data_IF_181986883599
#
_entry.id   IF_181986883599
#
_cell.length_a   1.000
_cell.length_b   1.000
_cell.length_c   1.000
_cell.angle_alpha   90.00
_cell.angle_beta   90.00
_cell.angle_gamma   90.00
#
_symmetry.space_group_name_H-M   'P 1'
#
loop_
_entity.id
_entity.type
_entity.pdbx_description
1 polymer ?
#
# COMPACT_ATOMS: atom_id res chain seq x y z
N UNK A 1 -6.24 -7.33 2.33
CA UNK A 1 -5.90 -6.44 1.44
C UNK A 1 -4.43 -7.08 1.12
N UNK A 2 -4.15 -7.31 -0.14
CA UNK A 2 -3.22 -8.24 -1.21
C UNK A 2 -2.69 -7.00 -1.95
N UNK A 3 -1.05 -7.49 -2.39
CA UNK A 3 -0.15 -6.61 -2.55
C UNK A 3 0.40 -7.30 -3.87
N UNK A 4 -0.01 -7.21 -4.65
CA UNK A 4 1.11 -7.74 -6.14
C UNK A 4 2.49 -7.26 -6.42
N UNK A 5 3.43 -7.46 -6.48
CA UNK A 5 4.64 -6.95 -7.17
C UNK A 5 4.83 -7.16 -8.40
N UNK A 6 5.04 -5.99 -9.24
CA UNK A 6 5.76 -5.82 -10.38
C UNK A 6 6.98 -5.90 -10.77
N UNK A 7 7.45 -6.15 -9.96
CA UNK A 7 8.79 -6.21 -10.01
C UNK A 7 9.56 -6.53 -8.60
N UNK A 8 8.92 -7.87 -8.20
CA UNK A 8 10.22 -8.30 -6.63
C UNK A 8 11.16 -9.15 -7.15
N UNK A 9 12.17 -9.18 -8.05
CA UNK A 9 12.89 -9.67 -8.14
C UNK A 9 14.02 -9.29 -8.47
N UNK A 10 14.41 -7.66 -8.28
CA UNK A 10 15.54 -7.03 -8.46
C UNK A 10 15.49 -5.86 -7.77
N UNK A 11 14.56 -4.98 -7.37
CA UNK A 11 14.68 -3.83 -6.57
C UNK A 11 15.58 -3.45 -6.04
N UNK A 12 16.59 -4.39 -5.34
CA UNK A 12 17.64 -3.95 -4.74
C UNK A 12 19.05 -2.83 -5.78
N UNK A 13 18.18 -3.22 -7.04
CA UNK A 13 19.24 -2.26 -7.84
C UNK A 13 18.93 -1.23 -8.23
N UNK A 14 17.55 -0.67 -8.05
CA UNK A 14 17.59 0.58 -8.52
C UNK A 14 16.82 1.15 -7.10
N UNK A 15 16.74 0.52 -6.05
CA UNK A 15 16.21 1.08 -4.50
C UNK A 15 14.72 1.37 -4.70
N UNK A 16 13.97 1.17 -5.75
CA UNK A 16 12.67 1.37 -5.96
C UNK A 16 11.99 0.25 -6.40
N UNK A 17 10.58 0.33 -6.51
CA UNK A 17 9.92 -0.73 -7.12
C UNK A 17 8.13 -0.28 -7.28
N UNK A 18 7.72 -0.51 -8.37
CA UNK A 18 5.75 -0.87 -8.18
C UNK A 18 5.39 -1.59 -7.32
N UNK A 19 4.02 -1.25 -6.95
CA UNK A 19 3.16 -2.43 -6.72
C UNK A 19 1.70 -2.15 -6.52
N UNK A 20 0.98 -3.26 -6.91
CA UNK A 20 -0.51 -2.60 -7.09
C UNK A 20 -1.22 -3.30 -5.99
N UNK A 21 -1.72 -2.32 -4.94
CA UNK A 21 -2.48 -2.92 -3.74
C UNK A 21 -4.27 -3.67 -4.31
N UNK A 22 -4.36 -4.11 -3.73
CA UNK A 22 -6.18 -5.02 -4.09
C UNK A 22 -6.55 -4.81 -2.69
N UNK A 23 -8.31 -4.25 -2.47
CA UNK A 23 -8.95 -4.35 -1.19
C UNK A 23 -10.10 -4.54 -1.01
N UNK A 24 -10.49 -5.78 -0.11
CA UNK A 24 -11.88 -6.20 -0.62
C UNK A 24 -12.56 -6.63 0.77
N UNK A 25 -13.14 -5.44 1.43
CA UNK A 25 -13.06 -5.34 2.89
C UNK A 25 -14.91 -6.10 2.78
N UNK A 26 -14.80 -7.19 3.97
CA UNK A 26 -16.08 -8.18 4.21
C UNK A 26 -17.26 -7.60 4.90
N UNK A 27 -16.85 -6.55 5.73
CA UNK A 27 -17.77 -5.68 6.69
C UNK A 27 -18.43 -4.44 5.86
N UNK A 28 -19.63 -3.79 5.53
CA UNK A 28 -20.09 -2.77 5.24
C UNK A 28 -18.81 -1.24 5.24
N UNK A 29 -18.37 -0.55 4.78
CA UNK A 29 -17.54 0.56 4.98
C UNK A 29 -19.00 1.65 4.93
N UNK A 30 -19.08 2.71 5.40
CA UNK A 30 -19.52 3.79 6.01
C UNK A 30 -18.55 4.81 5.10
N UNK A 31 -18.68 5.70 3.79
CA UNK A 31 -18.12 6.58 3.15
C UNK A 31 -16.53 5.71 2.79
N UNK A 32 -15.84 6.40 2.27
CA UNK A 32 -14.62 5.50 1.25
C UNK A 32 -13.96 4.45 2.26
N UNK A 33 -12.84 3.53 1.55
CA UNK A 33 -11.87 3.03 2.06
C UNK A 33 -10.40 3.58 1.45
N UNK A 34 -9.72 3.96 2.62
CA UNK A 34 -8.39 5.12 2.65
C UNK A 34 -7.01 3.92 2.56
N UNK A 35 -6.09 4.23 1.48
CA UNK A 35 -4.87 3.83 1.40
C UNK A 35 -3.85 4.82 1.56
N UNK A 36 -2.93 5.13 2.69
CA UNK A 36 -2.22 5.90 2.95
C UNK A 36 -1.13 5.31 2.77
N UNK A 37 -0.09 6.24 2.39
CA UNK A 37 1.08 5.75 2.31
C UNK A 37 2.06 6.51 3.37
N UNK A 38 3.20 5.92 4.03
CA UNK A 38 4.15 6.72 5.19
C UNK A 38 5.77 5.94 4.85
N UNK A 39 6.92 7.01 4.82
CA UNK A 39 8.12 6.75 5.05
C UNK A 39 8.27 7.29 6.80
N UNK A 40 8.44 6.45 7.33
CA UNK A 40 8.37 6.42 8.93
C UNK A 40 10.16 7.28 9.46
N UNK A 41 9.97 8.06 10.13
CA UNK A 41 8.57 8.65 10.97
C UNK A 41 7.80 9.78 10.02
N UNK A 42 8.06 9.74 8.86
CA UNK A 42 7.70 10.94 8.33
C UNK A 42 6.20 10.90 8.38
N UNK A 43 5.00 12.16 7.39
CA UNK A 43 3.44 11.73 7.69
C UNK A 43 2.85 11.00 6.47
N UNK A 44 1.57 10.89 6.80
CA UNK A 44 0.86 9.96 6.49
C UNK A 44 0.47 10.51 5.17
N UNK A 45 0.38 10.18 3.81
CA UNK A 45 -0.39 11.16 2.94
C UNK A 45 -1.25 9.96 1.90
N UNK A 46 -2.62 10.61 1.97
CA UNK A 46 -3.31 9.54 1.41
C UNK A 46 -3.03 9.29 -0.57
N UNK A 47 -2.66 8.25 -0.49
CA UNK A 47 -1.94 7.69 -1.89
C UNK A 47 -3.63 7.26 -2.75
N UNK A 48 -4.69 6.65 -2.05
CA UNK A 48 -5.45 6.19 -2.83
C UNK A 48 -6.58 5.71 -2.02
N UNK A 49 -8.39 6.12 -2.74
CA UNK A 49 -9.62 5.74 -2.28
C UNK A 49 -10.57 5.11 -2.37
N UNK A 50 -11.20 4.66 -2.60
CA UNK A 50 -12.25 3.52 -3.33
C UNK A 50 -13.29 2.96 -2.29
N UNK A 51 -14.06 2.16 -2.67
CA UNK A 51 -15.21 1.79 -2.03
C UNK A 51 -15.14 0.91 -1.05
N UNK A 52 -15.72 -0.06 -0.60
CA UNK A 52 -15.50 -1.91 -0.17
C UNK A 52 -14.50 -2.07 -0.57
N UNK A 53 -14.58 -2.60 -2.11
CA UNK A 53 -13.62 -3.22 -2.84
C UNK A 53 -12.83 -1.74 -3.59
N UNK A 54 -11.36 -2.04 -4.30
CA UNK A 54 -10.90 -1.58 -4.89
C UNK A 54 -9.41 -1.91 -5.54
N UNK A 55 -8.63 -1.39 -6.26
CA UNK A 55 -7.66 -1.52 -6.47
C UNK A 55 -6.75 -0.24 -6.90
N UNK A 56 -5.48 -0.36 -6.37
CA UNK A 56 -4.54 0.85 -6.95
C UNK A 56 -2.89 0.55 -7.28
N UNK A 57 -2.54 0.89 -8.12
CA UNK A 57 -1.17 0.94 -8.83
C UNK A 57 -0.44 2.04 -8.44
N UNK A 58 0.97 1.51 -7.85
CA UNK A 58 1.75 2.74 -7.90
C UNK A 58 2.75 2.87 -8.82
N UNK A 59 3.28 4.29 -8.91
CA UNK A 59 4.63 4.29 -9.72
C UNK A 59 6.00 3.34 -9.31
N UNK A 60 7.32 4.12 -10.01
CA UNK A 60 7.96 3.44 -9.52
C UNK A 60 9.19 4.14 -8.59
N UNK A 61 8.35 4.07 -7.42
CA UNK A 61 8.74 5.18 -6.27
C UNK A 61 8.44 4.06 -5.05
N UNK A 62 7.96 3.47 -5.03
CA UNK A 62 7.82 2.19 -3.43
C UNK A 62 9.34 1.83 -3.11
N UNK A 63 9.85 1.93 -1.82
CA UNK A 63 10.90 1.95 -1.55
C UNK A 63 10.32 1.04 -0.34
N UNK A 64 11.93 0.00 0.15
CA UNK A 64 11.66 -0.94 1.79
C UNK A 64 11.84 -0.05 2.89
N UNK A 65 10.73 -0.36 3.67
CA UNK A 65 10.77 0.23 4.61
C UNK A 65 9.10 1.34 4.99
N UNK A 66 8.70 1.53 3.74
CA UNK A 66 7.43 2.52 3.65
C UNK A 66 6.22 1.68 4.08
N UNK A 67 5.31 2.28 4.98
CA UNK A 67 3.96 2.00 5.14
C UNK A 67 2.66 1.89 4.40
N UNK A 68 1.92 1.19 3.81
CA UNK A 68 0.78 1.06 3.49
C UNK A 68 -0.27 0.74 4.60
N UNK A 69 -1.33 1.67 4.62
CA UNK A 69 -2.23 1.68 5.73
C UNK A 69 -3.37 1.72 5.14
N UNK A 70 -4.64 0.83 5.06
CA UNK A 70 -5.86 0.77 4.51
C UNK A 70 -6.87 1.27 6.19
N UNK A 71 -7.37 2.26 5.82
CA UNK A 71 -8.24 2.60 6.74
C UNK A 71 -9.74 3.00 6.34
N UNK A 72 -10.64 3.24 6.72
CA UNK A 72 -11.85 3.81 6.57
C UNK A 72 -12.13 5.25 6.65
N UNK A 73 -12.77 6.05 6.26
CA UNK A 73 -12.48 7.67 6.16
C UNK A 73 -12.67 8.21 7.47
N UNK A 74 -13.45 7.48 8.42
CA UNK A 74 -14.02 7.58 9.70
C UNK A 74 -12.11 7.08 10.99
N UNK A 75 -11.35 6.98 9.93
CA UNK A 75 -10.15 6.15 10.47
C UNK A 75 -9.89 4.97 11.29
N UNK A 76 -10.68 4.46 11.15
CA UNK A 76 -10.91 2.68 11.38
C UNK A 76 -9.74 1.78 10.76
N UNK A 77 -8.66 1.72 11.12
CA UNK A 77 -7.38 0.79 10.37
C UNK A 77 -8.37 -0.96 10.10
N UNK A 78 -7.97 -0.77 8.70
CA UNK A 78 -8.31 -2.02 8.19
C UNK A 78 -7.19 -3.54 7.74
N UNK A 79 -5.81 -2.75 7.32
CA UNK A 79 -4.67 -3.41 6.92
C UNK A 79 -3.23 -2.60 7.10
N UNK A 80 -2.53 -2.75 7.69
CA UNK A 80 -0.99 -2.37 7.30
C UNK A 80 -0.57 -3.25 6.62
N UNK A 81 0.58 -2.97 5.50
CA UNK A 81 1.44 -3.49 4.66
C UNK A 81 2.80 -2.33 4.85
N UNK A 82 3.71 -3.29 5.62
CA UNK A 82 5.21 -3.45 5.49
C UNK A 82 5.97 -3.21 4.10
N UNK A 83 6.47 -2.93 2.94
CA UNK A 83 7.15 -3.05 1.84
C UNK A 83 8.52 -3.44 2.62
N UNK A 84 8.68 -4.79 2.14
CA UNK A 84 10.09 -5.40 2.11
C UNK A 84 10.48 -5.54 0.67
N UNK A 85 11.79 -5.15 1.00
CA UNK A 85 12.97 -6.29 -0.52
C UNK A 85 13.34 -7.42 -0.37
N UNK A 86 12.95 -8.27 -1.23
CA UNK A 86 13.94 -9.39 -0.67
C UNK A 86 15.28 -9.23 -1.22
N UNK A 87 17.11 -9.20 -0.87
CA UNK A 87 17.97 -8.92 -1.67
C UNK A 87 17.78 -9.82 -2.76
N UNK A 88 17.85 -10.04 -4.12
CA UNK A 88 18.62 -10.80 -4.93
C UNK A 88 19.95 -11.99 -4.70
N UNK A 89 20.09 -12.97 -4.36
CA UNK A 89 20.86 -13.96 -3.98
C UNK A 89 21.48 -14.74 -5.44
#
# INVERSE_FOLDING_TARGET
MRVDWADNRCAAQTGVGTAKFIWQVAQPVKGSTELYVRSPPGPQTLFAAGGQQGSAVTGAWVQAGQEFTLRTHDGRELAIVRMRYTPCQ
#
